data_IF_710724988520
#
_entry.id   IF_710724988520
#
_cell.length_a   1.000
_cell.length_b   1.000
_cell.length_c   1.000
_cell.angle_alpha   90.00
_cell.angle_beta   90.00
_cell.angle_gamma   90.00
#
_symmetry.space_group_name_H-M   'P 1'
#
loop_
_entity.id
_entity.type
_entity.pdbx_description
1 polymer ?
#
# COMPACT_ATOMS: atom_id res chain seq x y z
N UNK A 1 -15.21 -20.01 -25.01
CA UNK A 1 -15.37 -18.99 -24.37
C UNK A 1 -15.80 -18.83 -22.89
N UNK A 2 -15.02 -17.95 -22.05
CA UNK A 2 -15.59 -18.20 -20.97
C UNK A 2 -16.21 -17.14 -20.18
N UNK A 3 -17.57 -17.60 -19.59
CA UNK A 3 -18.81 -16.40 -19.57
C UNK A 3 -18.41 -15.40 -18.37
N UNK A 4 -18.39 -14.53 -18.85
CA UNK A 4 -18.51 -13.33 -17.46
C UNK A 4 -19.42 -13.08 -16.97
N UNK A 5 -19.54 -13.40 -15.70
CA UNK A 5 -20.66 -13.02 -14.39
C UNK A 5 -19.94 -12.46 -13.69
N UNK A 6 -21.30 -11.38 -12.84
CA UNK A 6 -20.91 -10.36 -11.68
C UNK A 6 -20.16 -11.62 -10.82
N UNK A 7 -20.49 -12.86 -10.06
CA UNK A 7 -19.82 -13.52 -9.53
C UNK A 7 -18.26 -13.84 -9.83
N UNK A 8 -18.44 -14.19 -11.13
CA UNK A 8 -16.61 -14.88 -11.15
C UNK A 8 -16.13 -13.56 -11.47
N UNK A 9 -16.15 -12.45 -11.67
CA UNK A 9 -15.50 -11.18 -11.34
C UNK A 9 -15.67 -10.49 -9.65
N UNK A 10 -16.56 -10.57 -8.98
CA UNK A 10 -16.80 -10.74 -7.88
C UNK A 10 -15.75 -11.33 -7.31
N UNK A 11 -15.33 -12.93 -7.52
CA UNK A 11 -14.07 -13.81 -6.41
C UNK A 11 -13.35 -13.23 -6.99
N UNK A 12 -12.51 -12.81 -8.31
CA UNK A 12 -11.35 -12.39 -8.86
C UNK A 12 -10.72 -11.18 -8.31
N UNK A 13 -11.74 -10.52 -8.28
CA UNK A 13 -11.61 -8.71 -7.61
C UNK A 13 -11.47 -9.06 -6.17
N UNK A 14 -12.08 -9.99 -5.42
CA UNK A 14 -11.74 -10.10 -3.96
C UNK A 14 -10.22 -10.80 -3.39
N UNK A 15 -9.86 -11.58 -4.53
CA UNK A 15 -8.48 -12.36 -4.59
C UNK A 15 -7.58 -11.32 -5.04
N UNK A 16 -7.78 -10.23 -6.13
CA UNK A 16 -7.02 -9.69 -6.17
C UNK A 16 -6.91 -8.37 -5.02
N UNK A 17 -7.67 -7.96 -4.63
CA UNK A 17 -7.66 -7.18 -3.03
C UNK A 17 -6.98 -7.49 -2.26
N UNK A 18 -6.90 -9.22 -1.86
CA UNK A 18 -6.48 -9.49 -1.14
C UNK A 18 -4.60 -9.41 -1.36
N UNK A 19 -4.24 -9.96 -2.38
CA UNK A 19 -3.20 -9.76 -2.87
C UNK A 19 -2.85 -8.39 -2.78
N UNK A 20 -3.34 -7.58 -2.70
CA UNK A 20 -2.99 -6.07 -3.09
C UNK A 20 -2.50 -5.53 -2.06
N UNK A 21 -3.47 -5.86 -0.90
CA UNK A 21 -3.29 -5.17 0.06
C UNK A 21 -2.68 -5.99 1.33
N UNK A 22 -1.99 -7.38 0.74
CA UNK A 22 -1.40 -8.03 1.75
C UNK A 22 0.12 -7.57 0.72
N UNK A 23 0.48 -7.59 0.01
CA UNK A 23 1.84 -6.67 -1.01
C UNK A 23 2.16 -5.51 -0.89
N UNK A 24 1.29 -4.65 -0.30
CA UNK A 24 1.40 -3.21 0.08
C UNK A 24 1.52 -3.11 1.45
N UNK A 25 0.97 -3.73 2.11
CA UNK A 25 1.36 -3.88 3.60
C UNK A 25 2.54 -4.50 4.18
N UNK A 26 2.93 -5.34 3.53
CA UNK A 26 4.22 -5.70 3.59
C UNK A 26 5.14 -4.83 3.19
N UNK A 27 5.33 -4.19 1.99
CA UNK A 27 5.93 -3.09 1.24
C UNK A 27 5.91 -2.16 2.31
N UNK A 28 5.06 -1.55 2.48
CA UNK A 28 4.86 -0.47 3.10
C UNK A 28 5.77 -0.85 4.93
N UNK A 29 5.47 -1.56 5.13
CA UNK A 29 5.95 -1.79 6.64
C UNK A 29 7.63 -2.20 6.33
N UNK A 30 8.15 -3.22 5.59
CA UNK A 30 9.64 -3.03 5.29
C UNK A 30 9.81 -1.58 5.00
N UNK A 31 9.56 -0.97 4.44
CA UNK A 31 10.20 0.36 3.70
C UNK A 31 10.08 1.29 5.32
N UNK A 32 9.14 0.98 5.95
CA UNK A 32 8.93 2.31 6.93
C UNK A 32 9.85 1.49 7.95
N UNK A 33 10.30 0.14 8.69
CA UNK A 33 11.02 -0.01 8.63
C UNK A 33 12.57 0.41 8.64
N UNK A 34 12.83 0.20 6.95
CA UNK A 34 14.14 0.87 7.15
C UNK A 34 14.60 1.87 6.96
N UNK A 35 13.50 2.99 6.80
CA UNK A 35 13.42 4.13 6.49
C UNK A 35 14.27 4.98 7.76
N UNK A 36 12.98 4.36 9.27
CA UNK A 36 13.00 4.12 10.65
C UNK A 36 14.88 3.88 11.18
N UNK A 37 14.81 2.89 10.53
CA UNK A 37 16.38 2.18 10.89
C UNK A 37 17.17 3.15 10.93
N UNK A 38 17.40 3.31 9.18
CA UNK A 38 18.90 4.58 8.53
C UNK A 38 18.19 5.91 9.63
N UNK A 39 16.78 6.42 9.54
CA UNK A 39 17.02 7.32 11.02
C UNK A 39 17.84 7.56 12.06
N UNK A 40 17.45 6.24 12.70
CA UNK A 40 18.04 6.54 13.59
C UNK A 40 19.82 5.69 14.08
N UNK A 41 20.34 5.15 13.05
CA UNK A 41 21.78 4.67 12.96
C UNK A 41 22.22 6.51 12.58
N UNK A 42 21.38 6.66 11.38
CA UNK A 42 22.60 8.60 11.16
C UNK A 42 22.05 9.34 12.44
N UNK A 43 20.98 9.64 13.18
CA UNK A 43 20.90 10.17 14.38
C UNK A 43 21.38 9.78 15.22
N UNK A 44 22.13 8.73 15.53
CA UNK A 44 23.26 8.38 16.37
C UNK A 44 24.83 8.59 15.87
N UNK A 45 25.26 8.49 14.67
CA UNK A 45 26.39 9.04 14.22
C UNK A 45 26.78 10.46 14.16
N UNK A 46 25.07 11.29 14.28
CA UNK A 46 25.25 12.90 14.22
C UNK A 46 24.06 13.35 14.69
N UNK A 47 23.66 13.60 16.15
CA UNK A 47 23.07 14.35 16.68
C UNK A 47 22.52 15.89 16.26
N UNK A 48 23.31 16.15 15.32
CA UNK A 48 22.76 17.86 15.43
C UNK A 48 22.49 17.39 14.07
N UNK A 49 21.93 16.40 13.45
CA UNK A 49 21.41 16.19 11.93
C UNK A 49 20.27 15.54 12.02
N UNK A 50 19.48 15.49 13.85
CA UNK A 50 18.28 15.47 13.99
C UNK A 50 16.51 15.57 13.88
N UNK A 51 16.85 17.20 13.09
CA UNK A 51 15.10 17.91 12.52
C UNK A 51 15.62 17.67 11.61
N UNK A 52 16.18 17.28 10.66
CA UNK A 52 16.45 16.78 8.94
C UNK A 52 16.41 15.42 8.65
N UNK A 53 17.04 14.74 9.56
CA UNK A 53 16.69 13.19 9.17
C UNK A 53 15.60 12.73 9.96
N UNK A 54 14.73 13.55 10.69
CA UNK A 54 13.74 12.78 11.12
C UNK A 54 12.21 13.41 10.01
N UNK A 55 12.53 14.86 9.72
CA UNK A 55 12.07 15.36 8.35
C UNK A 55 11.63 14.43 7.29
N UNK A 56 12.98 13.96 6.92
CA UNK A 56 13.31 13.06 5.39
C UNK A 56 12.49 11.79 5.83
N UNK A 57 12.78 11.49 7.18
CA UNK A 57 11.99 10.12 7.51
C UNK A 57 10.40 10.00 7.60
N UNK A 58 9.56 11.25 8.00
CA UNK A 58 8.47 11.62 7.97
C UNK A 58 7.95 12.08 6.36
N UNK A 59 8.54 12.33 5.75
CA UNK A 59 8.66 12.22 4.48
C UNK A 59 8.48 11.01 3.74
N UNK A 60 9.35 10.64 3.46
CA UNK A 60 9.41 8.73 3.42
C UNK A 60 8.32 8.02 3.56
N UNK A 61 7.71 7.60 4.76
CA UNK A 61 6.89 7.22 5.38
C UNK A 61 5.55 8.22 4.75
N UNK A 62 5.23 9.24 4.67
CA UNK A 62 4.15 9.73 4.60
C UNK A 62 3.45 9.05 3.05
N UNK A 63 4.88 8.96 2.24
CA UNK A 63 4.31 8.78 0.69
C UNK A 63 3.91 7.77 0.28
N UNK A 64 5.08 6.49 1.42
CA UNK A 64 4.49 5.01 1.72
C UNK A 64 3.39 4.92 1.93
N UNK A 65 2.65 5.27 2.72
CA UNK A 65 1.09 5.21 3.43
C UNK A 65 0.64 6.06 2.52
N UNK A 66 0.79 6.80 1.49
CA UNK A 66 -0.67 7.54 0.78
C UNK A 66 -0.60 6.91 -0.27
N UNK A 67 0.39 5.80 -0.43
CA UNK A 67 0.82 4.65 -1.60
C UNK A 67 -0.45 3.36 -0.99
N UNK A 68 -0.22 2.99 0.18
CA UNK A 68 -0.92 2.15 0.66
C UNK A 68 -2.55 2.32 0.22
N UNK A 69 -2.81 4.01 0.52
CA UNK A 69 -4.68 4.26 0.40
C UNK A 69 -4.83 4.72 -0.63
N UNK A 70 -3.62 4.88 -1.77
CA UNK A 70 -4.07 4.44 -3.36
C UNK A 70 -4.68 2.42 -3.45
N UNK A 71 -3.84 2.23 -2.69
CA UNK A 71 -3.91 0.76 -3.09
C UNK A 71 -5.20 0.27 -2.63
N UNK A 72 -5.63 0.81 -1.48
CA UNK A 72 -6.93 0.17 -0.74
C UNK A 72 -8.28 0.79 -1.68
N UNK A 73 -7.79 2.53 -2.49
CA UNK A 73 -8.94 2.90 -2.94
C UNK A 73 -9.05 1.88 -4.17
N UNK A 74 -8.29 1.72 -4.26
CA UNK A 74 -8.28 0.55 -6.07
C UNK A 74 -9.09 -0.57 -5.76
N UNK A 75 -8.61 -1.24 -4.21
CA UNK A 75 -9.04 -2.67 -4.34
C UNK A 75 -10.85 -2.28 -3.83
N UNK A 76 -11.21 -0.91 -3.11
CA UNK A 76 -12.67 -1.02 -3.08
C UNK A 76 -13.17 -1.20 -4.55
N UNK A 77 -12.66 -0.36 -5.51
CA UNK A 77 -13.20 -0.03 -6.58
C UNK A 77 -13.55 -1.44 -7.47
N UNK A 78 -12.06 -2.58 -7.00
CA UNK A 78 -12.16 -3.82 -8.13
C UNK A 78 -13.65 -4.66 -7.30
N UNK A 79 -13.99 -4.34 -5.63
CA UNK A 79 -14.89 -5.63 -5.60
C UNK A 79 -16.47 -4.50 -5.23
N UNK A 80 -16.46 -3.41 -5.53
CA UNK A 80 -17.66 -2.56 -5.79
C UNK A 80 -18.06 -2.41 -7.26
N UNK A 81 -17.05 -1.66 -7.84
CA UNK A 81 -17.61 -1.07 -9.51
C UNK A 81 -17.52 -2.46 -10.61
N UNK A 82 -16.16 -3.08 -10.51
CA UNK A 82 -15.64 -3.79 -11.35
C UNK A 82 -17.09 -4.83 -11.62
N UNK A 83 -17.35 -5.82 -10.57
CA UNK A 83 -18.50 -6.38 -10.75
C UNK A 83 -20.26 -6.16 -11.10
N UNK A 84 -20.43 -4.93 -10.60
CA UNK A 84 -21.43 -4.12 -11.05
C UNK A 84 -21.55 -3.85 -12.44
N UNK A 85 -19.93 -3.59 -13.03
CA UNK A 85 -20.20 -3.98 -14.73
C UNK A 85 -20.58 -5.14 -15.81
N UNK A 86 -20.87 -6.09 -14.91
CA UNK A 86 -20.95 -7.14 -15.55
C UNK A 86 -22.30 -8.17 -15.12
N UNK A 87 -23.34 -7.99 -16.27
CA UNK A 87 -24.85 -8.88 -15.74
C UNK A 87 -24.28 -10.30 -15.83
N UNK A 88 -25.70 -10.66 -14.45
CA UNK A 88 -25.69 -12.37 -14.57
C UNK A 88 -25.28 -12.82 -13.39
#
# INVERSE_FOLDING_TARGET
MVDVNHTAVLQAAVIAFGIALAGGAVGVGVGDGLAGNATIAGIARQPEATARLTFIMFLIIGLAEASYFINLALGFYFITALPSMVSG
#
